data_IF_858032032935
#
_entry.id   IF_858032032935
#
_cell.length_a   1.000
_cell.length_b   1.000
_cell.length_c   1.000
_cell.angle_alpha   90.00
_cell.angle_beta   90.00
_cell.angle_gamma   90.00
#
_symmetry.space_group_name_H-M   'P 1'
#
loop_
_entity.id
_entity.type
_entity.pdbx_description
1 polymer ?
#
# COMPACT_ATOMS: atom_id res chain seq x y z
N UNK A 1 -5.81 1.19 -19.17
CA UNK A 1 -4.49 2.10 -18.74
C UNK A 1 -4.11 2.21 -16.93
N UNK A 2 -3.17 1.54 -16.47
CA UNK A 2 -3.11 1.57 -15.10
C UNK A 2 -3.56 2.65 -14.51
N UNK A 3 -4.50 3.42 -14.20
CA UNK A 3 -4.46 4.54 -13.53
C UNK A 3 -4.29 4.77 -12.09
N UNK A 4 -4.15 3.63 -11.20
CA UNK A 4 -3.17 3.70 -10.18
C UNK A 4 -1.98 3.85 -9.84
N UNK A 5 -1.35 3.96 -10.59
CA UNK A 5 0.19 4.80 -10.66
C UNK A 5 0.57 5.67 -10.50
N UNK A 6 -0.52 6.37 -11.26
CA UNK A 6 -0.60 8.47 -11.31
C UNK A 6 -0.68 8.55 -9.44
N UNK A 7 -1.80 8.29 -8.71
CA UNK A 7 -1.72 8.26 -7.67
C UNK A 7 -0.29 8.23 -6.93
N UNK A 8 0.55 7.69 -6.81
CA UNK A 8 2.01 7.98 -6.02
C UNK A 8 2.85 9.14 -6.86
N UNK A 9 2.70 8.95 -8.12
CA UNK A 9 3.62 10.80 -8.64
C UNK A 9 3.36 10.05 -10.05
N UNK A 10 3.57 11.26 -11.10
CA UNK A 10 3.83 11.41 -11.93
C UNK A 10 4.70 10.44 -12.49
N UNK A 11 4.00 10.13 -13.73
CA UNK A 11 4.82 9.08 -14.67
C UNK A 11 5.44 7.45 -13.75
N UNK A 12 4.99 7.43 -12.61
CA UNK A 12 5.63 6.25 -11.91
C UNK A 12 4.90 5.19 -12.51
N UNK A 13 3.70 5.05 -13.30
CA UNK A 13 3.01 3.77 -14.04
C UNK A 13 3.47 3.92 -15.50
N UNK A 14 4.36 4.86 -15.90
CA UNK A 14 4.96 4.95 -17.30
C UNK A 14 5.86 3.25 -17.66
N UNK A 15 5.65 3.12 -18.86
CA UNK A 15 6.64 1.86 -19.32
C UNK A 15 7.69 2.77 -20.45
N UNK A 16 8.72 1.99 -20.62
CA UNK A 16 9.47 2.04 -21.62
C UNK A 16 8.86 1.58 -23.23
N UNK A 17 8.65 2.17 -24.28
CA UNK A 17 7.90 1.47 -25.19
C UNK A 17 8.40 0.16 -25.77
N UNK A 18 7.07 -0.56 -25.81
CA UNK A 18 7.25 -2.25 -26.12
C UNK A 18 7.42 -2.75 -25.52
N UNK A 19 8.22 -2.08 -23.76
CA UNK A 19 8.04 -3.41 -22.94
C UNK A 19 7.40 -3.18 -21.81
N UNK A 20 7.80 -3.98 -20.60
CA UNK A 20 7.20 -4.06 -19.16
C UNK A 20 7.90 -2.76 -18.39
N UNK A 21 8.76 -2.46 -18.38
CA UNK A 21 9.89 -2.00 -17.90
C UNK A 21 9.67 -0.81 -17.28
N UNK A 22 9.70 -0.25 -16.35
CA UNK A 22 9.03 1.21 -15.95
C UNK A 22 10.10 1.97 -16.63
N UNK A 23 9.41 3.44 -17.00
CA UNK A 23 10.47 4.17 -18.08
C UNK A 23 11.35 4.97 -16.62
N UNK A 24 11.02 5.53 -15.84
CA UNK A 24 11.68 6.08 -14.74
C UNK A 24 12.51 5.20 -14.06
N UNK A 25 13.75 5.26 -13.50
CA UNK A 25 14.70 4.93 -12.44
C UNK A 25 13.76 4.28 -10.88
N UNK A 26 14.22 4.11 -10.02
CA UNK A 26 13.91 3.79 -9.03
C UNK A 26 13.78 5.03 -8.21
N UNK A 27 14.56 5.66 -8.21
CA UNK A 27 14.92 7.09 -7.56
C UNK A 27 14.18 8.31 -7.95
N UNK A 28 13.38 8.55 -9.11
CA UNK A 28 12.70 9.08 -9.72
C UNK A 28 11.09 8.61 -9.22
N UNK A 29 11.48 7.27 -8.49
CA UNK A 29 10.08 6.88 -8.45
C UNK A 29 9.66 6.55 -6.83
N UNK A 30 10.16 6.96 -6.09
CA UNK A 30 10.18 7.63 -4.93
C UNK A 30 9.21 8.46 -3.99
N UNK A 31 8.66 8.17 -2.88
CA UNK A 31 7.52 8.76 -2.37
C UNK A 31 7.39 8.62 -1.02
N UNK A 32 6.87 9.81 -0.29
CA UNK A 32 6.68 9.45 1.54
C UNK A 32 5.85 8.69 1.34
N UNK A 33 6.15 7.49 2.39
CA UNK A 33 4.49 7.09 2.80
C UNK A 33 4.63 6.96 4.18
N UNK A 34 3.44 7.71 5.04
CA UNK A 34 2.72 7.96 5.92
C UNK A 34 2.02 7.22 6.88
N UNK A 35 2.63 6.25 7.79
CA UNK A 35 1.88 5.61 9.01
C UNK A 35 0.93 6.81 9.69
N UNK A 36 -0.37 6.08 9.34
CA UNK A 36 -1.20 7.12 9.83
C UNK A 36 -1.62 6.27 11.29
N UNK A 37 -1.47 5.58 11.64
CA UNK A 37 -1.49 5.02 13.36
C UNK A 37 -0.57 5.67 13.87
N UNK A 38 0.79 5.69 13.78
CA UNK A 38 1.68 6.63 14.28
C UNK A 38 2.53 8.03 14.24
N UNK A 39 2.06 8.39 12.50
CA UNK A 39 2.61 9.12 12.31
C UNK A 39 4.08 9.20 11.33
N UNK A 40 4.58 8.22 11.50
CA UNK A 40 6.11 7.98 10.92
C UNK A 40 6.40 8.23 9.68
N UNK A 41 7.10 8.73 9.06
CA UNK A 41 7.15 8.42 7.76
C UNK A 41 8.47 8.39 7.04
N UNK A 42 7.87 7.23 6.31
CA UNK A 42 9.23 6.52 5.54
C UNK A 42 9.48 6.60 4.01
N UNK A 43 10.63 6.73 3.60
CA UNK A 43 10.64 6.62 2.06
C UNK A 43 10.28 5.40 1.69
N UNK A 44 9.28 5.37 0.45
CA UNK A 44 8.87 4.31 -0.12
C UNK A 44 8.88 3.87 -2.02
N UNK A 45 9.11 2.76 -2.57
CA UNK A 45 8.99 2.85 -3.95
C UNK A 45 8.28 2.12 -4.27
N UNK A 46 8.03 2.25 -6.12
CA UNK A 46 6.92 1.09 -6.31
C UNK A 46 7.76 0.32 -7.33
N UNK A 47 7.90 -1.32 -6.62
CA UNK A 47 8.81 -2.15 -7.55
C UNK A 47 8.00 -2.85 -7.89
N UNK A 48 8.66 -3.42 -9.30
CA UNK A 48 7.82 -4.46 -10.31
C UNK A 48 8.06 -5.96 -10.34
N UNK A 49 7.39 -6.93 -9.45
CA UNK A 49 6.25 -7.51 -10.96
C UNK A 49 5.17 -7.06 -10.95
N UNK A 50 5.20 -5.83 -12.17
CA UNK A 50 3.59 -5.05 -12.41
C UNK A 50 3.29 -4.31 -11.88
N UNK A 51 4.27 -3.24 -11.02
CA UNK A 51 3.47 -2.63 -10.28
C UNK A 51 2.72 -2.73 -9.05
N UNK A 52 2.75 -4.00 -8.80
CA UNK A 52 1.85 -4.79 -7.38
C UNK A 52 2.60 -4.48 -6.06
N UNK A 53 4.06 -4.37 -6.08
CA UNK A 53 4.56 -3.97 -4.59
C UNK A 53 4.72 -2.46 -4.14
N UNK A 54 4.76 -2.52 -2.99
CA UNK A 54 4.99 -0.96 -2.59
C UNK A 54 6.52 -1.29 -1.44
N UNK A 55 7.91 -0.63 -1.45
CA UNK A 55 8.54 -1.33 -0.98
C UNK A 55 9.29 -0.02 -0.09
N UNK A 56 9.90 -0.17 0.94
CA UNK A 56 10.88 1.00 1.65
C UNK A 56 11.90 1.20 0.74
N UNK A 57 12.52 2.16 0.49
CA UNK A 57 13.84 2.45 -0.51
C UNK A 57 15.27 2.11 0.66
N UNK A 58 15.21 2.34 2.40
CA UNK A 58 16.51 2.78 2.76
C UNK A 58 16.89 1.45 3.46
N UNK A 59 15.41 0.76 4.04
CA UNK A 59 15.24 -0.58 4.89
C UNK A 59 14.32 -1.81 4.34
N UNK A 60 13.97 -2.39 3.27
CA UNK A 60 13.19 -3.51 3.50
C UNK A 60 12.55 -3.94 4.41
N UNK A 61 13.10 -3.85 5.83
CA UNK A 61 12.89 -4.55 6.67
C UNK A 61 11.42 -3.48 7.76
N UNK A 62 12.38 -2.24 7.39
CA UNK A 62 10.48 -1.04 8.20
C UNK A 62 9.62 -1.33 7.94
N UNK A 63 9.34 -1.09 7.01
CA UNK A 63 7.49 -1.29 6.11
C UNK A 63 7.33 -3.02 6.30
N UNK A 64 7.36 -3.84 6.24
CA UNK A 64 7.35 -5.30 7.07
C UNK A 64 7.89 -5.33 8.38
N UNK A 65 8.24 -4.97 9.39
CA UNK A 65 8.48 -4.79 10.78
C UNK A 65 7.19 -4.06 10.95
N UNK A 66 7.15 -3.00 10.66
CA UNK A 66 5.90 -2.13 11.09
C UNK A 66 4.44 -3.01 10.87
N UNK A 67 4.36 -3.54 9.88
CA UNK A 67 3.06 -4.62 9.67
C UNK A 67 3.19 -5.67 9.99
N UNK A 68 4.40 -6.37 10.63
CA UNK A 68 3.76 -7.96 11.51
C UNK A 68 4.17 -7.26 12.59
N UNK A 69 4.85 -6.48 13.31
CA UNK A 69 5.18 -6.54 14.64
C UNK A 69 4.32 -5.22 15.06
N UNK A 70 4.29 -3.84 14.42
CA UNK A 70 3.47 -2.56 15.00
C UNK A 70 2.07 -3.24 14.98
N UNK A 71 1.10 -3.43 13.37
CA UNK A 71 -0.01 -3.80 13.08
C UNK A 71 -0.24 -5.37 13.91
N UNK A 72 0.08 -6.31 12.98
CA UNK A 72 -0.42 -7.63 13.49
C UNK A 72 -0.23 -8.05 14.62
N UNK A 73 0.96 -7.35 15.78
CA UNK A 73 1.55 -7.53 16.47
C UNK A 73 1.64 -9.13 16.60
N UNK A 74 2.58 -10.12 15.90
CA UNK A 74 2.90 -11.21 15.18
C UNK A 74 4.13 -11.39 16.29
N UNK A 75 4.36 -12.09 16.75
CA UNK A 75 5.79 -13.22 17.76
C UNK A 75 6.63 -13.24 16.89
N UNK A 76 7.56 -13.77 16.83
CA UNK A 76 8.71 -13.92 16.17
C UNK A 76 8.23 -15.51 15.51
N UNK A 77 8.54 -15.90 14.59
CA UNK A 77 8.02 -16.74 13.78
C UNK A 77 6.35 -17.32 13.49
N UNK A 78 5.64 -16.50 14.15
CA UNK A 78 4.16 -16.56 14.16
C UNK A 78 3.41 -15.96 12.66
N UNK A 79 2.74 -16.82 12.53
CA UNK A 79 1.82 -16.47 11.22
C UNK A 79 0.39 -15.83 11.00
N UNK A 80 0.52 -15.01 9.82
CA UNK A 80 -0.47 -14.35 10.26
C UNK A 80 -1.59 -15.13 9.49
N UNK A 81 -3.07 -15.32 10.24
CA UNK A 81 -3.58 -16.14 9.99
C UNK A 81 -5.05 -14.90 9.45
N UNK A 82 -5.96 -15.60 8.80
CA UNK A 82 -7.75 -15.23 8.63
C UNK A 82 -8.28 -14.97 10.06
N UNK A 83 -7.73 -15.84 10.88
CA UNK A 83 -8.30 -15.74 12.05
C UNK A 83 -7.64 -14.23 12.96
N UNK A 84 -6.64 -14.38 12.56
CA UNK A 84 -5.76 -12.96 13.50
C UNK A 84 -6.14 -11.86 12.91
N UNK A 85 -6.32 -11.75 11.38
CA UNK A 85 -7.10 -10.27 10.58
C UNK A 85 -8.36 -10.12 11.03
N UNK A 86 -9.63 -10.99 11.09
CA UNK A 86 -10.58 -10.58 11.85
C UNK A 86 -11.07 -10.52 13.54
N UNK A 87 -9.49 -11.04 14.38
CA UNK A 87 -9.64 -10.49 15.42
C UNK A 87 -8.69 -8.94 15.69
N UNK A 88 -8.03 -8.93 14.36
CA UNK A 88 -7.41 -6.98 14.41
C UNK A 88 -8.58 -6.63 13.74
N UNK A 89 -9.87 -6.61 13.60
CA UNK A 89 -10.65 -6.23 12.42
C UNK A 89 -10.03 -5.85 11.15
N UNK A 90 -9.76 -6.32 10.39
CA UNK A 90 -8.91 -5.85 9.43
C UNK A 90 -8.87 -6.93 8.27
N UNK A 91 -9.66 -6.06 7.15
CA UNK A 91 -9.88 -6.55 6.27
C UNK A 91 -9.53 -6.02 4.73
N UNK A 92 -8.64 -4.39 4.49
CA UNK A 92 -8.37 -3.97 4.00
C UNK A 92 -7.57 -2.73 4.30
N UNK A 93 -6.47 -2.01 3.31
CA UNK A 93 -5.60 -0.98 3.63
C UNK A 93 -6.25 0.37 2.82
N UNK A 94 -6.38 1.19 3.43
CA UNK A 94 -6.67 2.44 2.95
C UNK A 94 -5.36 3.00 2.38
N UNK A 95 -5.25 3.87 1.22
CA UNK A 95 -4.35 4.85 0.90
C UNK A 95 -4.85 6.11 0.32
N UNK A 96 -4.20 7.16 1.08
CA UNK A 96 -5.01 8.29 0.79
C UNK A 96 -3.56 9.50 0.46
N UNK A 97 -3.80 10.30 -0.59
CA UNK A 97 -2.91 11.11 -1.38
C UNK A 97 -3.58 12.44 -0.66
N UNK A 98 -1.84 12.88 -0.07
CA UNK A 98 -2.46 14.40 0.83
C UNK A 98 -1.86 15.42 -0.04
N UNK A 99 -2.38 16.99 -0.09
CA UNK A 99 -1.75 17.82 -0.49
C UNK A 99 -0.18 18.29 -0.63
N UNK A 100 0.61 17.45 0.18
CA UNK A 100 2.05 17.69 0.44
C UNK A 100 2.49 16.49 -0.08
N UNK A 101 1.72 15.88 -0.86
CA UNK A 101 2.20 14.52 -1.71
C UNK A 101 2.98 13.12 -1.47
N UNK A 102 2.33 13.22 0.00
CA UNK A 102 2.67 12.36 1.03
C UNK A 102 1.52 11.13 0.89
N UNK A 103 1.78 10.05 1.07
CA UNK A 103 1.29 8.70 0.72
C UNK A 103 0.25 8.34 2.42
N UNK A 104 -0.27 8.45 2.92
CA UNK A 104 -0.85 7.96 3.96
C UNK A 104 -1.67 6.15 3.94
N UNK A 105 -1.01 5.75 4.49
CA UNK A 105 -1.80 4.54 4.69
C UNK A 105 -2.19 3.75 6.23
N UNK A 106 -2.75 3.37 5.52
CA UNK A 106 -3.71 2.61 7.58
C UNK A 106 -4.59 0.90 7.09
N UNK A 107 -4.66 0.49 7.91
CA UNK A 107 -5.31 -0.86 7.81
C UNK A 107 -6.75 -0.21 8.27
N UNK A 108 -7.53 -0.78 8.01
CA UNK A 108 -9.25 -0.45 7.63
C UNK A 108 -10.27 -2.05 7.68
N UNK A 109 -11.17 -2.17 8.42
CA UNK A 109 -12.10 -2.69 8.31
C UNK A 109 -13.27 -2.18 7.56
N UNK A 110 -13.96 -2.54 6.20
CA UNK A 110 -14.82 -2.39 6.07
C UNK A 110 -15.98 -3.54 6.05
N UNK A 111 -16.67 -2.90 6.42
CA UNK A 111 -18.18 -3.82 6.27
C UNK A 111 -18.88 -4.37 5.10
N UNK A 112 -18.48 -5.94 4.79
CA UNK A 112 -19.22 -5.73 2.99
C UNK A 112 -21.07 -5.75 3.33
N UNK A 113 -21.68 -5.79 4.58
CA UNK A 113 -23.16 -5.58 4.35
C UNK A 113 -23.66 -4.54 4.35
N UNK A 114 -22.23 -2.99 4.43
CA UNK A 114 -22.57 -2.02 4.11
C UNK A 114 -21.36 -1.14 3.62
N UNK A 115 -21.29 -1.26 2.43
CA UNK A 115 -19.97 -0.88 1.69
C UNK A 115 -20.46 0.51 0.93
N UNK A 116 -19.52 1.11 0.95
CA UNK A 116 -19.65 2.55 0.16
C UNK A 116 -20.29 2.46 -1.23
N UNK A 117 -21.51 3.77 -1.23
CA UNK A 117 -21.89 3.68 -2.74
C UNK A 117 -21.24 3.81 -3.40
N UNK A 118 -19.87 3.91 -3.78
CA UNK A 118 -18.44 4.06 -5.18
C UNK A 118 -17.88 2.85 -4.24
N UNK A 119 -18.36 1.91 -4.26
CA UNK A 119 -17.23 0.76 -3.45
C UNK A 119 -16.99 0.16 -5.37
N UNK A 120 -15.89 -0.08 -5.53
CA UNK A 120 -15.68 -1.02 -6.94
C UNK A 120 -14.81 -2.24 -6.43
N UNK A 121 -15.57 -3.50 -7.76
CA UNK A 121 -15.32 -4.71 -7.52
C UNK A 121 -16.06 -5.55 -6.02
N UNK A 122 -15.52 -6.70 -5.75
CA UNK A 122 -16.26 -7.52 -4.95
C UNK A 122 -16.73 -7.00 -3.64
N UNK A 123 -16.35 -5.91 -3.28
CA UNK A 123 -17.44 -4.98 -2.13
C UNK A 123 -18.75 -4.51 -2.60
N UNK A 124 -18.68 -4.26 -3.59
CA UNK A 124 -19.68 -3.26 -4.79
C UNK A 124 -21.22 -4.61 -4.48
N UNK A 125 -21.73 -3.39 -3.42
CA UNK A 125 -23.30 -3.87 -3.70
C UNK A 125 -23.74 -3.71 -5.36
N UNK A 126 -24.28 -5.44 -6.12
CA UNK A 126 -24.85 -4.87 -7.42
C UNK A 126 -26.11 -4.10 -7.36
#
# INVERSE_FOLDING_TARGET
MVTILYFFGPGFGTFEPGTKKLALPKEERTFKLRFLSSGDVINAYINQEAGKAIQSTDKQEILGNWILRGVFQLKEREVLTGQRLNELEINGIRLTKFKNDEIGIEFIWIDTENPPSDAIGWVAKK
#
